data_IF_732774591343
#
_entry.id   IF_732774591343
#
_cell.length_a   1.000
_cell.length_b   1.000
_cell.length_c   1.000
_cell.angle_alpha   90.00
_cell.angle_beta   90.00
_cell.angle_gamma   90.00
#
_symmetry.space_group_name_H-M   'P 1'
#
loop_
_entity.id
_entity.type
_entity.pdbx_description
1 polymer ?
#
# COMPACT_ATOMS: atom_id res chain seq x y z
N UNK A 1 -4.03 51.24 -24.65
CA UNK A 1 -3.29 50.72 -24.58
C UNK A 1 -3.28 50.63 -22.96
N UNK A 2 -3.93 49.55 -22.18
CA UNK A 2 -4.61 49.76 -20.96
C UNK A 2 -3.14 48.61 -19.99
N UNK A 3 -2.32 49.26 -19.29
CA UNK A 3 -1.21 48.35 -18.77
C UNK A 3 -1.65 47.89 -17.48
N UNK A 4 -2.67 47.90 -16.81
CA UNK A 4 -3.73 46.88 -15.81
C UNK A 4 -4.23 46.00 -16.26
N UNK A 5 -4.84 45.83 -17.22
CA UNK A 5 -4.67 43.97 -17.62
C UNK A 5 -3.65 43.34 -17.09
N UNK A 6 -2.35 43.36 -17.67
CA UNK A 6 -1.01 42.55 -17.18
C UNK A 6 -0.76 41.98 -16.17
N UNK A 7 -1.12 43.06 -14.76
CA UNK A 7 -0.75 42.94 -13.98
C UNK A 7 -1.16 41.55 -12.72
N UNK A 8 -2.93 41.53 -13.29
CA UNK A 8 -3.70 40.75 -12.64
C UNK A 8 -2.89 39.31 -13.21
N UNK A 9 -3.29 39.21 -14.30
CA UNK A 9 -2.38 38.21 -14.92
C UNK A 9 -1.36 36.95 -14.63
N UNK A 10 -0.26 37.78 -14.05
CA UNK A 10 0.94 37.31 -13.59
C UNK A 10 0.56 36.71 -11.80
N UNK A 11 -0.48 37.20 -11.51
CA UNK A 11 -0.86 36.87 -9.70
C UNK A 11 -1.62 35.53 -9.64
N UNK A 12 -2.42 35.36 -10.91
CA UNK A 12 -3.20 34.11 -10.99
C UNK A 12 -2.45 33.58 -11.73
N UNK A 13 -1.42 33.52 -12.83
CA UNK A 13 -0.56 32.01 -12.86
C UNK A 13 0.05 31.78 -11.54
N UNK A 14 1.12 32.74 -10.57
CA UNK A 14 1.54 32.32 -9.51
C UNK A 14 0.84 31.63 -8.45
N UNK A 15 -0.38 31.98 -8.72
CA UNK A 15 -1.26 31.10 -7.62
C UNK A 15 -1.64 30.40 -7.58
N UNK A 16 -1.66 29.87 -9.34
CA UNK A 16 -1.97 28.24 -9.95
C UNK A 16 -0.65 27.53 -10.02
N UNK A 17 0.24 27.79 -9.94
CA UNK A 17 1.66 27.40 -9.49
C UNK A 17 1.72 26.89 -8.18
N UNK A 18 1.55 27.92 -7.29
CA UNK A 18 1.51 27.50 -5.60
C UNK A 18 0.70 26.20 -5.34
N UNK A 19 -0.76 26.52 -5.59
CA UNK A 19 -1.86 25.28 -5.71
C UNK A 19 -1.04 23.88 -6.41
N UNK A 20 -0.88 24.07 -7.43
CA UNK A 20 0.06 22.63 -8.41
C UNK A 20 0.94 22.42 -7.48
N UNK A 21 2.02 23.17 -6.75
CA UNK A 21 2.72 22.68 -6.33
C UNK A 21 2.29 22.35 -4.50
N UNK A 22 1.63 22.40 -4.28
CA UNK A 22 0.81 21.70 -2.85
C UNK A 22 0.55 20.80 -2.92
N UNK A 23 -0.51 19.99 -4.07
CA UNK A 23 -1.04 18.79 -4.02
C UNK A 23 -0.55 18.21 -4.21
N UNK A 24 1.21 18.11 -4.82
CA UNK A 24 2.18 17.42 -5.05
C UNK A 24 3.12 17.00 -3.69
N UNK A 25 2.86 17.54 -2.51
CA UNK A 25 3.49 17.05 -1.78
C UNK A 25 2.44 15.80 -0.27
N UNK A 26 1.67 15.61 -0.72
CA UNK A 26 0.40 15.07 0.48
C UNK A 26 0.75 13.80 0.14
N UNK A 27 1.69 12.79 0.32
CA UNK A 27 2.21 11.80 0.32
C UNK A 27 3.60 11.44 1.24
N UNK A 28 3.36 11.78 2.62
CA UNK A 28 4.55 11.42 3.41
C UNK A 28 3.78 10.16 4.05
N UNK A 29 3.41 8.79 3.59
CA UNK A 29 3.18 7.40 4.26
C UNK A 29 3.89 7.55 5.57
N UNK A 30 3.57 7.10 6.78
CA UNK A 30 3.84 6.92 8.02
C UNK A 30 3.96 5.62 7.79
N UNK A 31 5.32 4.96 7.31
CA UNK A 31 5.96 3.71 6.88
C UNK A 31 6.36 3.13 8.06
N UNK A 32 5.78 2.58 9.08
CA UNK A 32 5.99 1.95 10.16
C UNK A 32 6.58 0.45 9.20
N UNK A 33 7.42 -0.30 10.02
CA UNK A 33 8.01 -1.21 9.62
C UNK A 33 7.07 -2.26 9.88
N UNK A 34 6.54 -3.12 9.13
CA UNK A 34 5.81 -4.54 9.36
C UNK A 34 5.90 -5.06 10.16
N UNK A 35 5.15 -5.62 11.04
CA UNK A 35 5.14 -6.76 12.33
C UNK A 35 5.40 -7.92 11.94
N UNK A 36 6.68 -8.80 11.94
CA UNK A 36 6.93 -9.88 11.74
C UNK A 36 6.46 -11.07 12.73
N UNK A 37 6.06 -11.69 12.24
CA UNK A 37 5.74 -13.11 13.01
C UNK A 37 5.81 -14.29 12.42
N UNK A 38 6.72 -15.19 12.71
CA UNK A 38 7.60 -16.24 12.27
C UNK A 38 6.77 -17.84 12.68
N UNK A 39 6.02 -18.82 12.37
CA UNK A 39 5.21 -19.58 12.69
C UNK A 39 6.63 -21.19 12.31
N UNK A 40 6.88 -21.90 13.31
CA UNK A 40 7.80 -23.02 12.74
C UNK A 40 6.86 -24.33 13.77
N UNK A 41 6.74 -25.17 12.77
CA UNK A 41 6.25 -26.24 13.38
C UNK A 41 7.34 -27.95 12.91
N UNK A 42 7.29 -28.66 14.19
CA UNK A 42 8.04 -29.62 14.57
C UNK A 42 7.29 -30.95 13.47
N UNK A 43 8.65 -32.06 12.86
CA UNK A 43 8.20 -32.37 11.68
C UNK A 43 6.74 -32.32 10.75
N UNK A 44 6.09 -31.28 10.69
CA UNK A 44 5.14 -30.96 9.41
C UNK A 44 5.31 -31.32 8.25
N UNK A 45 5.42 -32.56 7.51
CA UNK A 45 5.68 -32.94 6.08
C UNK A 45 4.87 -31.81 5.27
N UNK A 46 5.55 -31.60 4.33
CA UNK A 46 5.00 -30.90 3.20
C UNK A 46 3.61 -31.08 2.92
N UNK A 47 2.97 -32.58 2.32
CA UNK A 47 2.00 -33.20 1.95
C UNK A 47 0.52 -33.57 3.43
N UNK A 48 1.54 -32.40 4.83
CA UNK A 48 0.57 -32.64 6.09
C UNK A 48 -0.93 -31.36 5.68
N UNK A 49 -0.84 -30.43 4.89
CA UNK A 49 -1.93 -29.09 4.88
C UNK A 49 -2.94 -30.01 4.03
N UNK A 50 -4.20 -28.81 4.29
CA UNK A 50 -5.16 -29.16 3.49
C UNK A 50 -4.63 -28.10 2.07
N UNK A 51 -3.96 -27.23 2.03
CA UNK A 51 -3.81 -26.58 1.13
C UNK A 51 -2.77 -27.53 0.21
N UNK A 52 -2.36 -28.52 0.65
CA UNK A 52 -1.43 -29.53 -0.08
C UNK A 52 -2.33 -30.74 -0.92
N UNK A 53 -3.49 -30.79 -0.56
CA UNK A 53 -4.01 -31.89 -1.18
C UNK A 53 -4.89 -32.22 -0.07
N UNK A 54 -4.47 -32.04 0.57
CA UNK A 54 -4.61 -33.75 2.24
C UNK A 54 -6.11 -33.77 2.33
N UNK A 55 -7.24 -35.04 2.28
CA UNK A 55 -8.14 -34.92 2.47
C UNK A 55 -8.63 -35.12 3.76
N UNK A 56 -7.88 -35.46 4.47
CA UNK A 56 -8.00 -36.02 5.86
C UNK A 56 -7.89 -34.84 7.51
N UNK A 57 -6.33 -34.50 6.54
CA UNK A 57 -6.32 -33.22 7.75
C UNK A 57 -6.75 -31.88 7.36
N UNK A 58 -7.37 -30.94 8.50
CA UNK A 58 -8.12 -30.23 8.06
C UNK A 58 -7.07 -29.02 9.23
N UNK A 59 -6.58 -27.86 8.32
CA UNK A 59 -5.85 -26.98 8.51
C UNK A 59 -6.13 -25.61 7.92
N UNK A 60 -7.53 -25.37 8.60
CA UNK A 60 -8.34 -24.15 8.15
C UNK A 60 -7.51 -22.65 8.10
N UNK A 61 -6.82 -22.69 9.45
CA UNK A 61 -6.22 -21.30 9.85
C UNK A 61 -4.72 -21.14 8.74
N UNK A 62 -3.93 -22.42 8.59
CA UNK A 62 -2.79 -21.75 7.63
C UNK A 62 -3.16 -22.23 6.32
N UNK A 63 -4.33 -22.56 6.05
CA UNK A 63 -4.95 -22.82 4.61
C UNK A 63 -5.70 -21.69 4.32
N UNK A 64 -6.05 -20.61 5.37
CA UNK A 64 -6.58 -19.55 4.93
C UNK A 64 -5.43 -18.57 4.54
N UNK A 65 -4.14 -18.97 5.81
CA UNK A 65 -2.81 -17.72 5.85
C UNK A 65 -2.03 -18.24 4.32
N UNK A 66 -2.47 -19.43 3.26
CA UNK A 66 -1.88 -19.89 2.40
C UNK A 66 -2.77 -18.96 1.15
N UNK A 67 -3.72 -19.01 1.23
CA UNK A 67 -4.78 -18.45 0.48
C UNK A 67 -4.81 -17.09 0.35
N UNK A 68 -4.27 -16.34 1.61
CA UNK A 68 -4.38 -14.77 1.22
C UNK A 68 -2.87 -14.49 1.41
N UNK A 69 -1.81 -15.38 1.17
CA UNK A 69 -0.23 -14.99 0.94
C UNK A 69 -0.05 -15.55 -0.79
N UNK A 70 0.92 -15.23 -1.20
CA UNK A 70 1.55 -16.03 -2.43
C UNK A 70 2.72 -16.81 -2.29
#
# INVERSE_FOLDING_TARGET
>A
MNPFFRSQQFARLFAWIVCTACLATSGFSNQRPPNVLFILTDDQRWDALGLAGNKHLKTPNIDRLGKEGV
#
